data_IF_409113837014
#
_entry.id   IF_409113837014
#
_cell.length_a   1.000
_cell.length_b   1.000
_cell.length_c   1.000
_cell.angle_alpha   90.00
_cell.angle_beta   90.00
_cell.angle_gamma   90.00
#
_symmetry.space_group_name_H-M   'P 1'
#
loop_
_entity.id
_entity.type
_entity.pdbx_description
1 polymer ?
#
# COMPACT_ATOMS: atom_id res chain seq x y z
N UNK A 1 12.04 -43.76 -26.85
CA UNK A 1 13.16 -43.13 -25.99
C UNK A 1 13.36 -41.90 -26.57
N UNK A 2 12.57 -41.14 -25.74
CA UNK A 2 12.96 -39.85 -26.45
C UNK A 2 14.36 -39.06 -25.99
N UNK A 3 14.89 -38.35 -26.84
CA UNK A 3 16.33 -37.89 -27.12
C UNK A 3 15.58 -36.50 -26.42
N UNK A 4 16.30 -35.80 -24.78
CA UNK A 4 16.23 -35.05 -24.00
C UNK A 4 16.93 -33.90 -24.84
N UNK A 5 16.93 -32.58 -25.08
CA UNK A 5 17.36 -31.66 -25.93
C UNK A 5 18.50 -31.23 -25.08
N UNK A 6 20.06 -30.86 -25.49
CA UNK A 6 21.16 -31.07 -23.93
C UNK A 6 20.97 -29.13 -23.97
N UNK A 7 20.50 -28.84 -24.17
CA UNK A 7 20.46 -27.28 -23.77
C UNK A 7 18.86 -26.92 -22.58
N UNK A 8 19.45 -27.31 -21.40
CA UNK A 8 19.22 -27.39 -20.56
C UNK A 8 19.68 -25.19 -20.08
N UNK A 9 19.06 -24.82 -20.11
CA UNK A 9 19.43 -23.27 -20.19
C UNK A 9 19.03 -23.08 -18.64
N UNK A 10 20.11 -23.26 -17.35
CA UNK A 10 19.57 -23.68 -16.19
C UNK A 10 19.55 -21.84 -15.79
N UNK A 11 18.30 -21.13 -15.67
CA UNK A 11 18.22 -19.99 -15.11
C UNK A 11 17.97 -20.32 -13.56
N UNK A 12 18.61 -19.76 -12.81
CA UNK A 12 19.23 -19.77 -11.48
C UNK A 12 17.75 -18.00 -11.13
N UNK A 13 16.91 -18.74 -10.27
CA UNK A 13 16.30 -16.90 -9.87
C UNK A 13 16.30 -17.20 -8.28
N UNK A 14 16.75 -15.70 -7.63
CA UNK A 14 15.99 -15.75 -6.29
C UNK A 14 15.49 -14.38 -6.17
N UNK A 15 14.74 -14.47 -5.29
CA UNK A 15 13.68 -13.43 -4.66
C UNK A 15 13.83 -13.46 -3.18
N UNK A 16 14.40 -12.44 -2.87
CA UNK A 16 14.17 -11.65 -1.30
C UNK A 16 12.89 -11.35 -0.74
N UNK A 17 12.18 -11.48 0.51
CA UNK A 17 10.96 -10.17 0.39
C UNK A 17 11.24 -10.03 1.88
N UNK A 18 10.79 -8.52 2.28
CA UNK A 18 10.69 -8.11 3.64
C UNK A 18 9.57 -7.53 3.83
N UNK A 19 9.02 -7.75 4.92
CA UNK A 19 8.11 -6.70 5.37
C UNK A 19 8.44 -5.57 6.05
N UNK A 20 7.75 -4.08 5.73
CA UNK A 20 8.17 -3.14 6.63
C UNK A 20 7.53 -2.70 7.76
N UNK A 21 6.84 -3.97 7.83
CA UNK A 21 5.75 -3.97 9.41
C UNK A 21 6.06 -4.64 10.68
N UNK A 22 6.93 -5.76 9.59
CA UNK A 22 7.35 -7.25 10.41
C UNK A 22 8.59 -7.32 9.88
N UNK A 23 9.80 -7.02 10.46
CA UNK A 23 11.34 -7.12 10.81
C UNK A 23 11.69 -8.77 10.62
N UNK A 24 10.80 -9.62 11.10
CA UNK A 24 11.21 -10.99 11.46
C UNK A 24 10.39 -11.75 10.05
N UNK A 25 9.93 -10.98 8.71
CA UNK A 25 9.37 -11.40 7.66
C UNK A 25 10.39 -11.58 6.74
N UNK A 26 11.21 -12.57 6.53
CA UNK A 26 12.05 -12.62 6.14
C UNK A 26 11.81 -13.76 4.69
N UNK A 27 11.59 -14.08 3.66
CA UNK A 27 11.58 -15.21 2.65
C UNK A 27 12.22 -14.92 1.76
N UNK A 28 13.36 -16.04 1.86
CA UNK A 28 14.23 -16.21 0.47
C UNK A 28 14.05 -17.38 -0.07
N UNK A 29 13.67 -17.29 -1.16
CA UNK A 29 13.90 -17.88 -2.56
C UNK A 29 14.57 -18.17 -3.29
N UNK A 30 15.28 -19.36 -3.36
CA UNK A 30 15.93 -19.50 -4.48
C UNK A 30 16.25 -20.79 -5.21
N UNK A 31 15.91 -21.59 -6.52
CA UNK A 31 15.71 -22.21 -7.58
C UNK A 31 16.46 -22.35 -8.62
N UNK A 32 16.51 -23.62 -9.42
CA UNK A 32 17.52 -24.24 -10.48
C UNK A 32 16.07 -24.26 -11.62
N UNK A 33 14.73 -24.37 -11.22
CA UNK A 33 13.59 -24.73 -11.87
C UNK A 33 13.12 -23.82 -12.55
N UNK A 34 12.47 -24.50 -13.97
CA UNK A 34 11.95 -23.73 -14.87
C UNK A 34 10.91 -22.95 -13.87
N UNK A 35 9.78 -23.17 -13.59
CA UNK A 35 8.67 -22.74 -12.77
C UNK A 35 8.47 -22.06 -11.61
N UNK A 36 9.54 -20.87 -11.92
CA UNK A 36 9.80 -19.67 -11.09
C UNK A 36 8.68 -18.92 -10.76
N UNK A 37 8.46 -18.18 -11.83
CA UNK A 37 6.68 -17.76 -12.37
C UNK A 37 5.59 -18.17 -11.69
N UNK A 38 5.35 -19.32 -12.09
CA UNK A 38 4.63 -19.88 -10.84
C UNK A 38 4.32 -20.01 -9.34
N UNK A 39 5.53 -20.17 -8.54
CA UNK A 39 6.04 -20.38 -7.64
C UNK A 39 5.98 -18.54 -7.00
N UNK A 40 5.98 -17.59 -7.39
CA UNK A 40 6.08 -15.88 -7.37
C UNK A 40 4.82 -15.54 -7.02
N UNK A 41 4.06 -16.02 -8.47
CA UNK A 41 2.63 -15.70 -8.51
C UNK A 41 1.88 -16.59 -7.54
N UNK A 42 1.84 -18.29 -7.04
CA UNK A 42 1.38 -18.06 -6.14
C UNK A 42 1.62 -17.59 -4.88
N UNK A 43 3.03 -17.22 -4.44
CA UNK A 43 3.28 -16.34 -3.49
C UNK A 43 2.54 -15.04 -3.70
N UNK A 44 2.33 -14.30 -4.13
CA UNK A 44 1.64 -12.65 -4.19
C UNK A 44 0.00 -13.22 -4.33
N UNK A 45 -0.28 -14.15 -4.66
CA UNK A 45 -2.01 -14.33 -4.56
C UNK A 45 -1.91 -14.84 -3.07
N UNK A 46 -1.07 -15.87 -2.29
CA UNK A 46 -1.18 -15.63 -0.72
C UNK A 46 -0.93 -14.71 0.14
N UNK A 47 -0.11 -13.36 -0.64
CA UNK A 47 -0.26 -12.50 0.27
C UNK A 47 -1.49 -11.61 0.17
N UNK A 48 -2.06 -11.55 -1.23
CA UNK A 48 -2.78 -10.89 -1.51
C UNK A 48 -4.31 -11.38 -0.65
N UNK A 49 -4.44 -12.88 -0.55
CA UNK A 49 -5.80 -13.33 0.35
C UNK A 49 -5.28 -12.88 1.84
N UNK A 50 -3.59 -13.38 2.20
CA UNK A 50 -3.44 -12.82 3.96
C UNK A 50 -3.78 -11.41 4.14
N UNK A 51 -3.47 -10.11 3.07
CA UNK A 51 -3.81 -8.89 3.12
C UNK A 51 -5.34 -8.82 3.70
N UNK A 52 -6.09 -9.80 2.34
CA UNK A 52 -7.74 -9.33 2.12
C UNK A 52 -7.99 -10.31 3.11
N UNK A 53 -7.97 -10.75 3.95
CA UNK A 53 -8.22 -11.60 5.12
C UNK A 53 -8.23 -10.59 6.19
N UNK A 54 -6.83 -10.49 6.64
CA UNK A 54 -6.90 -9.12 7.21
C UNK A 54 -7.80 -8.01 7.27
N UNK A 55 -7.57 -7.17 6.20
CA UNK A 55 -8.36 -6.60 5.47
C UNK A 55 -9.63 -6.80 5.31
N UNK A 56 -10.66 -7.91 5.21
CA UNK A 56 -11.71 -8.22 5.86
C UNK A 56 -12.05 -8.52 7.26
N UNK A 57 -10.79 -8.88 7.92
CA UNK A 57 -11.37 -9.39 10.06
C UNK A 57 -11.93 -7.58 10.38
N UNK A 58 -10.75 -6.85 9.62
CA UNK A 58 -11.05 -5.29 9.98
C UNK A 58 -12.15 -4.37 9.68
N UNK A 59 -12.53 -4.84 8.24
CA UNK A 59 -13.17 -4.60 7.53
C UNK A 59 -14.67 -4.27 8.44
N UNK A 60 -15.22 -5.01 9.07
CA UNK A 60 -16.03 -4.50 9.71
C UNK A 60 -15.93 -3.20 11.13
N UNK A 61 -14.69 -2.80 11.25
CA UNK A 61 -13.77 -1.74 11.61
C UNK A 61 -13.78 -1.05 10.84
N UNK A 62 -13.43 -0.87 9.61
CA UNK A 62 -13.41 -0.08 8.44
C UNK A 62 -14.72 0.47 7.75
N UNK A 63 -15.38 -0.32 7.74
CA UNK A 63 -16.71 0.56 7.91
C UNK A 63 -17.80 1.01 8.88
N UNK A 64 -16.92 1.76 9.90
CA UNK A 64 -17.56 2.83 10.50
C UNK A 64 -18.32 3.69 9.78
N UNK A 65 -19.13 3.36 9.40
CA UNK A 65 -20.88 4.39 8.91
C UNK A 65 -21.10 4.99 10.08
N UNK A 66 -20.47 5.06 11.54
CA UNK A 66 -20.59 5.40 12.86
C UNK A 66 -19.21 4.87 13.75
N UNK A 67 -18.57 5.66 13.24
CA UNK A 67 -16.76 5.66 14.85
C UNK A 67 -17.57 6.36 15.63
N UNK A 68 -18.12 5.73 16.74
CA UNK A 68 -18.90 6.25 18.17
C UNK A 68 -17.57 6.43 18.74
N UNK A 69 -16.40 7.41 19.07
CA UNK A 69 -15.38 7.23 20.00
C UNK A 69 -13.98 7.01 19.66
N UNK A 70 -13.44 8.05 18.92
CA UNK A 70 -12.06 7.75 19.23
C UNK A 70 -11.71 8.07 20.46
N UNK A 71 -11.09 7.57 21.14
CA UNK A 71 -10.77 7.51 22.76
C UNK A 71 -9.60 8.07 22.44
N UNK A 72 -9.17 9.29 22.81
CA UNK A 72 -8.25 10.74 22.88
C UNK A 72 -7.76 10.46 24.30
N UNK A 73 -6.54 10.32 24.67
CA UNK A 73 -6.14 10.26 25.85
C UNK A 73 -5.91 11.93 26.38
N UNK A 74 -5.48 12.36 27.42
CA UNK A 74 -4.91 14.27 28.28
C UNK A 74 -4.25 14.58 27.18
N UNK A 75 -3.39 14.06 27.41
CA UNK A 75 -1.79 14.02 26.52
C UNK A 75 -2.21 14.60 24.86
N UNK A 76 -3.19 13.95 24.41
CA UNK A 76 -3.75 13.82 22.95
C UNK A 76 -4.43 15.33 22.66
N UNK A 77 -5.24 15.34 23.45
CA UNK A 77 -6.08 16.12 23.39
C UNK A 77 -5.28 17.71 23.71
N UNK A 78 -4.48 17.94 24.96
CA UNK A 78 -3.53 18.46 24.53
C UNK A 78 -2.84 19.14 23.26
N UNK A 79 -2.41 17.97 22.92
CA UNK A 79 -1.41 18.32 21.20
C UNK A 79 -2.53 18.45 20.33
N UNK A 80 -4.10 18.19 19.93
CA UNK A 80 -4.21 18.58 18.95
C UNK A 80 -5.04 20.05 19.41
N UNK A 81 -5.12 20.48 20.55
CA UNK A 81 -5.49 21.79 20.85
C UNK A 81 -4.04 23.08 20.59
N UNK A 82 -3.43 22.46 21.11
CA UNK A 82 -2.08 23.51 20.48
C UNK A 82 -1.42 23.39 19.38
N UNK A 83 -1.94 22.80 18.52
CA UNK A 83 -1.18 22.27 16.98
C UNK A 83 -2.32 23.45 16.14
N UNK A 84 -1.21 24.40 15.21
CA UNK A 84 -1.29 25.62 15.22
C UNK A 84 -0.69 24.21 13.30
N UNK A 85 -0.73 23.43 13.29
CA UNK A 85 -0.25 22.76 12.00
C UNK A 85 -0.85 21.66 11.52
N UNK A 86 -1.24 21.57 10.50
CA UNK A 86 -2.36 19.98 10.05
C UNK A 86 -1.00 18.99 9.84
N UNK A 87 -1.29 17.77 10.73
CA UNK A 87 -0.21 16.78 10.68
C UNK A 87 -0.26 16.13 9.17
N UNK A 88 -1.36 16.78 7.92
CA UNK A 88 -1.53 15.32 7.03
C UNK A 88 -0.50 16.63 5.86
N UNK A 89 -0.49 17.77 5.56
CA UNK A 89 0.37 18.59 4.85
C UNK A 89 0.97 19.48 5.10
N UNK A 90 0.89 20.02 6.73
CA UNK A 90 1.55 20.60 6.96
C UNK A 90 1.59 22.29 7.09
N UNK A 91 0.41 21.94 6.60
CA UNK A 91 0.17 23.54 6.62
C UNK A 91 -0.73 24.12 7.31
N UNK A 92 -0.19 25.39 8.13
CA UNK A 92 -1.47 26.08 9.15
C UNK A 92 -3.03 25.93 9.20
N UNK A 93 -2.92 26.06 10.11
CA UNK A 93 -4.77 26.38 10.66
C UNK A 93 -5.47 27.21 10.42
N UNK A 94 -6.15 27.46 10.26
CA UNK A 94 -7.12 29.23 10.02
C UNK A 94 -7.04 29.69 11.49
N UNK A 95 -6.35 30.72 11.95
CA UNK A 95 -6.81 30.98 13.24
C UNK A 95 -7.70 32.33 12.83
N UNK A 96 -8.58 32.79 13.85
CA UNK A 96 -8.68 34.07 14.05
C UNK A 96 -8.46 35.36 13.44
N UNK A 97 -7.27 35.45 13.02
CA UNK A 97 -6.69 36.65 12.62
C UNK A 97 -6.25 36.60 10.80
N UNK A 98 -6.23 34.68 10.48
CA UNK A 98 -6.26 34.80 9.19
C UNK A 98 -8.10 34.61 8.10
N UNK A 99 -9.03 34.74 9.10
CA UNK A 99 -9.78 34.45 8.71
C UNK A 99 -10.73 36.00 8.74
N UNK A 100 -10.73 36.85 7.57
CA UNK A 100 -11.37 37.88 7.58
C UNK A 100 -12.68 37.87 6.76
N UNK A 101 -13.37 37.62 8.31
CA UNK A 101 -14.74 37.83 8.36
C UNK A 101 -16.00 37.02 7.82
N UNK A 102 -15.51 36.82 6.25
CA UNK A 102 -16.95 36.21 5.31
C UNK A 102 -16.28 34.75 4.85
N UNK A 103 -15.50 34.03 5.08
CA UNK A 103 -15.01 32.30 4.80
C UNK A 103 -13.98 32.51 5.60
N UNK A 104 -14.49 31.43 6.52
CA UNK A 104 -13.78 30.21 7.18
C UNK A 104 -14.06 28.89 6.15
N UNK A 105 -12.65 29.01 5.21
CA UNK A 105 -12.80 27.76 4.22
C UNK A 105 -13.26 26.61 4.87
N UNK A 106 -14.19 25.80 4.76
CA UNK A 106 -14.62 24.84 5.61
C UNK A 106 -14.12 23.78 6.00
N UNK A 107 -13.28 23.50 4.39
CA UNK A 107 -11.97 22.15 4.34
C UNK A 107 -10.64 22.62 5.13
N UNK A 108 -10.45 23.84 5.56
CA UNK A 108 -9.50 24.32 6.51
C UNK A 108 -10.19 24.48 8.26
N UNK A 109 -10.78 23.69 8.54
CA UNK A 109 -11.26 23.37 9.42
C UNK A 109 -10.77 21.89 10.59
N UNK A 110 -9.84 22.76 12.03
CA UNK A 110 -9.42 21.51 12.16
C UNK A 110 -10.26 20.40 12.64
N UNK A 111 -9.78 18.96 12.42
CA UNK A 111 -10.56 18.04 13.02
C UNK A 111 -9.69 16.96 13.35
N UNK A 112 -10.47 15.89 14.34
CA UNK A 112 -9.50 14.71 14.63
C UNK A 112 -9.04 13.95 13.66
N UNK A 113 -8.10 13.35 13.08
CA UNK A 113 -7.90 12.13 12.17
C UNK A 113 -7.34 11.57 13.14
N UNK A 114 -7.83 9.81 12.53
CA UNK A 114 -7.73 8.44 13.09
C UNK A 114 -7.35 7.51 12.67
N UNK A 115 -6.90 6.27 12.97
CA UNK A 115 -6.29 5.00 11.99
C UNK A 115 -7.96 4.44 12.02
N UNK A 116 -8.49 4.10 10.97
CA UNK A 116 -9.92 3.02 10.75
C UNK A 116 -9.05 2.00 10.69
N UNK A 117 -8.09 1.36 10.88
CA UNK A 117 -8.43 0.27 11.68
C UNK A 117 -7.89 -0.63 13.01
N UNK A 118 -7.26 0.57 13.65
CA UNK A 118 -6.95 0.56 15.07
C UNK A 118 -7.81 1.46 15.76
N UNK A 119 -8.63 2.23 15.51
CA UNK A 119 -9.62 3.59 16.04
C UNK A 119 -7.56 4.44 16.62
N UNK A 120 -6.65 4.69 16.80
CA UNK A 120 -5.70 5.29 17.29
C UNK A 120 -6.02 6.59 16.63
N UNK A 121 -6.13 7.99 17.62
CA UNK A 121 -5.75 9.38 17.37
C UNK A 121 -4.54 9.37 16.59
N UNK A 122 -4.42 9.84 15.21
CA UNK A 122 -3.34 10.20 14.31
C UNK A 122 -2.64 11.59 14.64
N UNK A 123 -3.83 12.75 14.03
CA UNK A 123 -3.05 13.91 14.59
C UNK A 123 -4.46 15.02 14.33
N UNK A 124 -3.95 16.10 14.52
CA UNK A 124 -5.04 17.34 13.90
C UNK A 124 -5.02 17.36 12.67
N UNK A 125 -6.02 17.45 12.01
CA UNK A 125 -5.82 17.79 9.85
C UNK A 125 -7.08 18.55 9.84
N UNK A 126 -6.19 19.27 8.58
CA UNK A 126 -7.96 19.77 7.79
C UNK A 126 -9.04 19.03 7.83
N UNK A 127 -9.65 19.61 7.74
CA UNK A 127 -11.24 18.43 7.27
C UNK A 127 -11.05 18.07 5.52
N UNK A 128 -10.58 18.64 5.39
CA UNK A 128 -10.64 18.51 3.60
C UNK A 128 -9.24 17.31 3.24
N UNK A 129 -8.16 17.35 4.11
CA UNK A 129 -6.62 16.46 4.43
C UNK A 129 -7.87 15.12 4.74
N UNK A 130 -8.23 15.29 6.13
CA UNK A 130 -8.60 14.28 6.95
C UNK A 130 -9.81 13.02 5.59
N UNK A 131 -10.79 14.15 5.15
CA UNK A 131 -11.45 13.24 3.93
C UNK A 131 -10.82 12.58 2.88
N UNK A 132 -9.60 12.95 2.26
CA UNK A 132 -9.05 13.08 1.06
C UNK A 132 -8.30 12.00 2.08
N UNK A 133 -7.94 11.89 2.78
CA UNK A 133 -6.41 10.98 3.47
C UNK A 133 -6.69 9.29 3.70
N UNK A 134 -7.48 8.73 2.54
CA UNK A 134 -7.62 7.75 2.67
C UNK A 134 -6.65 6.34 2.58
N UNK A 135 -6.91 5.16 3.11
CA UNK A 135 -6.00 3.99 3.07
C UNK A 135 -6.50 3.60 1.34
N UNK A 136 -5.36 3.17 0.71
CA UNK A 136 -5.68 2.75 -0.94
C UNK A 136 -6.32 1.22 -0.53
N UNK A 137 -7.10 1.24 -1.66
CA UNK A 137 -7.86 -0.06 -1.89
C UNK A 137 -6.63 -1.16 -2.83
N UNK A 138 -5.94 -0.66 -2.85
CA UNK A 138 -5.00 -1.69 -3.12
C UNK A 138 -3.45 -2.30 -2.53
N UNK A 139 -2.93 -3.08 -2.56
CA UNK A 139 -1.49 -3.59 -1.82
C UNK A 139 -0.24 -3.03 -2.67
N UNK A 140 0.22 -1.79 -2.01
CA UNK A 140 1.50 -1.61 -2.78
C UNK A 140 2.85 -2.39 -2.57
N UNK A 141 3.30 -3.29 -3.94
CA UNK A 141 4.56 -4.10 -3.65
C UNK A 141 5.29 -3.66 -4.53
N UNK A 142 6.77 -3.52 -3.15
CA UNK A 142 7.82 -2.59 -3.81
C UNK A 142 8.85 -4.09 -4.57
N UNK A 143 9.54 -3.87 -5.56
CA UNK A 143 10.31 -4.82 -6.21
C UNK A 143 11.72 -4.06 -6.45
N UNK A 144 12.77 -4.55 -5.57
CA UNK A 144 13.70 -3.81 -6.52
C UNK A 144 13.99 -4.01 -7.59
N UNK A 145 14.73 -3.92 -8.49
CA UNK A 145 15.30 -3.85 -9.88
C UNK A 145 13.81 -4.59 -10.60
N UNK A 146 12.77 -4.42 -10.03
CA UNK A 146 11.54 -5.19 -10.79
C UNK A 146 11.66 -4.30 -12.36
N UNK A 147 11.82 -3.22 -12.19
CA UNK A 147 12.07 -2.73 -13.88
C UNK A 147 12.72 -3.17 -15.20
N UNK A 148 13.96 -4.03 -15.22
CA UNK A 148 14.47 -4.55 -16.07
C UNK A 148 14.28 -5.86 -16.44
N UNK A 149 14.66 -5.95 -17.72
CA UNK A 149 14.24 -7.74 -18.19
C UNK A 149 13.99 -8.63 -17.29
N UNK A 150 14.56 -9.16 -16.37
CA UNK A 150 14.54 -10.77 -15.76
C UNK A 150 13.16 -10.66 -15.34
N UNK A 151 11.97 -9.49 -14.38
CA UNK A 151 11.19 -9.72 -14.16
C UNK A 151 9.79 -9.70 -14.65
N UNK A 152 10.40 -9.44 -16.61
CA UNK A 152 9.39 -9.22 -17.54
C UNK A 152 9.02 -10.51 -17.37
N UNK A 153 10.04 -11.83 -17.09
CA UNK A 153 9.29 -13.23 -17.68
C UNK A 153 8.64 -13.54 -16.73
N UNK A 154 8.75 -12.76 -14.87
CA UNK A 154 7.69 -13.09 -14.07
C UNK A 154 6.00 -12.29 -14.20
N UNK A 155 6.25 -11.28 -14.93
CA UNK A 155 5.38 -10.56 -15.19
C UNK A 155 4.43 -11.05 -16.18
N UNK A 156 5.12 -11.68 -17.48
CA UNK A 156 4.27 -12.17 -18.24
C UNK A 156 3.48 -13.49 -18.32
N UNK A 157 4.29 -14.35 -17.12
CA UNK A 157 3.25 -15.49 -17.06
C UNK A 157 2.06 -14.50 -15.77
N UNK A 158 2.22 -13.67 -15.17
CA UNK A 158 1.29 -12.79 -14.37
C UNK A 158 0.05 -12.99 -15.09
N UNK A 159 0.38 -11.85 -16.35
CA UNK A 159 -0.78 -11.51 -17.08
C UNK A 159 -1.53 -12.55 -17.84
N UNK A 160 -0.74 -13.22 -18.01
CA UNK A 160 -0.92 -14.74 -18.69
C UNK A 160 -2.35 -15.53 -17.57
N UNK A 161 -1.89 -15.43 -16.77
CA UNK A 161 -2.81 -16.18 -15.55
C UNK A 161 -3.84 -15.88 -15.66
N UNK A 162 -3.76 -14.10 -15.36
CA UNK A 162 -5.05 -12.81 -14.99
C UNK A 162 -5.33 -11.64 -15.35
N UNK A 163 -5.15 -11.90 -16.61
CA UNK A 163 -6.15 -11.59 -18.17
C UNK A 163 -6.03 -10.35 -18.39
N UNK A 164 -5.78 -9.13 -16.60
CA UNK A 164 -6.16 -7.74 -16.16
C UNK A 164 -5.12 -7.11 -15.60
N UNK A 165 -3.56 -6.97 -16.59
CA UNK A 165 -2.28 -6.43 -16.02
C UNK A 165 -2.51 -4.67 -16.72
N UNK A 166 -2.30 -3.92 -15.48
CA UNK A 166 -1.81 -2.37 -16.75
C UNK A 166 -0.77 -2.28 -16.29
N UNK A 167 0.18 -1.30 -17.10
CA UNK A 167 1.80 -1.52 -16.80
C UNK A 167 2.01 0.06 -17.21
N UNK A 168 2.34 0.55 -16.35
CA UNK A 168 3.49 1.90 -16.96
C UNK A 168 4.94 1.31 -17.10
N UNK A 169 5.36 1.62 -18.85
CA UNK A 169 6.35 1.62 -18.98
C UNK A 169 7.49 2.86 -19.34
N UNK A 170 8.35 2.69 -19.17
CA UNK A 170 9.01 3.88 -19.62
C UNK A 170 9.85 3.44 -21.16
N UNK A 171 10.18 2.40 -21.43
CA UNK A 171 10.76 1.91 -22.92
C UNK A 171 10.12 0.03 -23.08
N UNK A 172 10.03 -0.20 -24.24
CA UNK A 172 10.31 -1.79 -24.11
C UNK A 172 10.83 -2.55 -23.30
N UNK A 173 11.89 -2.10 -22.58
CA UNK A 173 12.72 -3.01 -21.85
C UNK A 173 12.85 -2.65 -20.44
N UNK A 174 12.22 -1.42 -20.37
CA UNK A 174 11.88 -0.64 -18.49
C UNK A 174 10.47 -0.14 -18.01
N UNK A 175 9.97 -0.78 -17.34
CA UNK A 175 8.50 -0.62 -16.93
C UNK A 175 8.79 -0.06 -15.24
N UNK A 176 8.16 0.93 -15.34
CA UNK A 176 7.63 1.71 -14.05
C UNK A 176 7.24 1.06 -13.01
N UNK A 177 6.16 0.43 -12.93
CA UNK A 177 5.02 0.03 -12.27
C UNK A 177 3.81 -0.72 -13.16
N UNK A 178 3.30 -1.82 -12.14
CA UNK A 178 2.47 -2.80 -12.48
C UNK A 178 1.54 -2.77 -12.13
N UNK A 179 0.03 -2.60 -12.46
CA UNK A 179 -1.36 -3.07 -11.74
C UNK A 179 -1.61 -4.64 -11.60
N UNK A 180 -1.97 -5.15 -10.95
CA UNK A 180 -2.79 -5.86 -10.83
C UNK A 180 -4.14 -5.68 -10.09
N UNK A 181 -5.66 -6.25 -11.34
CA UNK A 181 -6.60 -6.20 -10.17
C UNK A 181 -7.27 -7.80 -9.80
N UNK A 182 -7.20 -8.01 -8.55
CA UNK A 182 -7.35 -9.89 -8.44
C UNK A 182 -9.01 -9.83 -8.00
#
# INVERSE_FOLDING_TARGET
MSTLNPYYVLYTYSFAITSSVHSTTRFIYASTEERIAQVFIKWLSNVYQMVGTRRKRHLPQILCRHCSHVTINDEEIIRHRTATECFICGEPFQTPSTVMAAAAEKSKVKVHDHDHILGNYRGPAHMSCNVNYKIPNHIPVFIHNGSRYDFHLLVHQLAEQLKTLDAIAQNKEQYISYLQKF
#
